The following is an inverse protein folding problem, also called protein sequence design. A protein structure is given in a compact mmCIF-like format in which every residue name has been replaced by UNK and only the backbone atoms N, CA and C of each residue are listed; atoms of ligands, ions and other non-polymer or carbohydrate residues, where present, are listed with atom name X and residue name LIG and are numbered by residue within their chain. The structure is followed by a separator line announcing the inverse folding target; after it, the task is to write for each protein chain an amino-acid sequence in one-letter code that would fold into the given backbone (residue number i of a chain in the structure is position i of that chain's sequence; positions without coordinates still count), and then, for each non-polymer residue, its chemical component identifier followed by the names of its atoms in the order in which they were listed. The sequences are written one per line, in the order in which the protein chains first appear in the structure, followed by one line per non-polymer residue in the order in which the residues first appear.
data_IF_176807532094
#
_entry.id   IF_176807532094
#
_cell.length_a   1.000
_cell.length_b   1.000
_cell.length_c   1.000
_cell.angle_alpha   90.00
_cell.angle_beta   90.00
_cell.angle_gamma   90.00
#
_symmetry.space_group_name_H-M   'P 1'
#
loop_
_entity.id
_entity.type
_entity.pdbx_description
1 polymer ?
#
# COMPACT_ATOMS: atom_id res chain seq x y z
N UNK A 1 -17.34 -10.26 -15.09
CA UNK A 1 -16.58 -8.90 -16.30
C UNK A 1 -15.24 -8.95 -16.49
N UNK A 2 -14.88 -9.60 -17.25
CA UNK A 2 -13.47 -9.00 -18.07
C UNK A 2 -12.67 -7.35 -17.49
N UNK A 3 -11.85 -7.32 -16.97
CA UNK A 3 -11.23 -5.73 -16.84
C UNK A 3 -10.40 -5.84 -17.85
N UNK A 4 -10.07 -6.44 -18.77
CA UNK A 4 -8.90 -6.70 -19.72
C UNK A 4 -7.90 -5.70 -19.25
N UNK A 5 -7.63 -5.94 -18.04
CA UNK A 5 -6.14 -5.64 -17.34
C UNK A 5 -5.48 -6.82 -17.48
N UNK A 6 -4.22 -6.90 -17.99
CA UNK A 6 -2.58 -7.49 -17.73
C UNK A 6 -2.29 -8.26 -16.59
N UNK A 7 -2.43 -9.05 -16.05
CA UNK A 7 -1.94 -9.63 -14.74
C UNK A 7 -0.45 -10.54 -14.98
N UNK A 8 0.54 -9.75 -13.97
CA UNK A 8 1.43 -9.92 -13.60
C UNK A 8 1.55 -10.92 -12.48
N UNK A 9 2.61 -12.12 -12.41
CA UNK A 9 3.14 -12.69 -11.46
C UNK A 9 4.78 -12.93 -11.00
N UNK A 10 5.14 -12.45 -10.05
CA UNK A 10 6.12 -12.58 -9.33
C UNK A 10 6.69 -14.07 -9.36
N UNK A 11 7.84 -14.44 -9.82
CA UNK A 11 8.76 -15.64 -9.71
C UNK A 11 8.54 -16.54 -8.69
N UNK A 12 8.33 -17.70 -8.26
CA UNK A 12 8.53 -18.38 -7.18
C UNK A 12 10.27 -18.07 -5.95
N UNK A 13 9.61 -17.62 -4.96
CA UNK A 13 10.81 -17.53 -3.94
C UNK A 13 11.22 -16.36 -4.20
N UNK A 14 11.04 -15.23 -5.38
CA UNK A 14 11.38 -14.05 -5.65
C UNK A 14 10.78 -12.91 -4.83
N UNK A 15 11.39 -12.84 -3.62
CA UNK A 15 10.05 -11.65 -2.64
C UNK A 15 11.00 -10.38 -2.80
N UNK A 16 12.27 -9.92 -3.59
CA UNK A 16 12.46 -8.70 -4.18
C UNK A 16 11.79 -8.19 -5.78
N UNK A 17 11.31 -9.19 -6.56
CA UNK A 17 10.33 -8.77 -7.13
C UNK A 17 9.04 -7.71 -6.65
N UNK A 18 8.40 -8.00 -5.37
CA UNK A 18 7.94 -7.40 -4.32
C UNK A 18 8.27 -6.52 -3.66
N UNK A 19 9.39 -5.82 -3.49
CA UNK A 19 9.74 -4.97 -2.19
C UNK A 19 8.82 -3.98 -1.82
N UNK A 20 8.52 -3.50 -2.51
CA UNK A 20 7.80 -2.21 -1.99
C UNK A 20 6.23 -2.71 -1.78
N UNK A 21 5.81 -3.80 -2.35
CA UNK A 21 4.53 -4.27 -1.97
C UNK A 21 4.85 -4.81 -0.36
N UNK A 22 5.90 -5.12 0.25
CA UNK A 22 6.49 -6.06 1.94
C UNK A 22 7.03 -4.33 2.40
N UNK A 23 7.36 -3.70 2.00
CA UNK A 23 7.96 -2.74 2.38
C UNK A 23 6.04 -1.80 3.05
N UNK A 24 5.65 -1.91 1.98
CA UNK A 24 4.09 -1.13 2.57
C UNK A 24 3.60 -2.36 3.53
N UNK A 25 3.08 -3.53 3.39
CA UNK A 25 2.71 -4.53 4.22
C UNK A 25 3.92 -4.04 5.43
N UNK A 26 5.09 -4.20 5.60
CA UNK A 26 5.47 -3.91 7.23
C UNK A 26 4.85 -2.74 7.80
N UNK A 27 5.00 -1.61 6.89
CA UNK A 27 4.02 -0.21 7.76
C UNK A 27 2.43 -0.44 7.86
N UNK A 28 1.61 -1.52 7.25
CA UNK A 28 0.50 -1.11 7.65
C UNK A 28 0.47 -2.26 8.82
N UNK A 29 1.36 -3.07 9.22
CA UNK A 29 1.63 -4.06 10.71
C UNK A 29 2.12 -3.02 11.72
N UNK A 30 2.52 -1.43 11.73
CA UNK A 30 2.71 -0.94 12.72
C UNK A 30 1.22 -0.48 13.21
N UNK A 31 0.10 -0.23 12.37
CA UNK A 31 -1.30 -0.19 12.52
C UNK A 31 -2.11 -1.39 12.99
N UNK A 32 -1.83 -2.07 12.64
CA UNK A 32 -2.63 -3.60 12.66
C UNK A 32 -1.56 -4.63 12.84
N UNK A 33 -0.84 -5.42 13.97
CA UNK A 33 -0.63 -6.29 14.12
C UNK A 33 -0.24 -7.58 13.81
N UNK A 34 0.36 -8.34 13.66
CA UNK A 34 0.43 -9.87 13.25
C UNK A 34 -1.17 -10.57 14.46
N UNK A 35 -2.15 -11.10 13.79
CA UNK A 35 -2.95 -11.30 14.52
C UNK A 35 -4.87 -10.67 14.41
N UNK A 36 -4.48 -9.32 13.86
CA UNK A 36 -5.89 -8.56 13.92
C UNK A 36 -6.56 -9.12 12.87
N UNK A 37 -7.55 -9.31 13.28
CA UNK A 37 -9.24 -9.67 12.87
C UNK A 37 -9.81 -8.47 11.81
N UNK A 38 -9.03 -8.34 10.88
CA UNK A 38 -9.90 -7.50 9.93
C UNK A 38 -11.52 -7.45 10.01
N UNK A 39 -12.40 -8.04 10.87
CA UNK A 39 -13.92 -7.93 10.25
C UNK A 39 -14.22 -7.25 11.64
N UNK A 40 -13.50 -7.12 12.29
CA UNK A 40 -13.43 -6.60 13.79
C UNK A 40 -12.91 -5.24 13.79
N UNK A 41 -12.07 -4.49 12.14
CA UNK A 41 -11.53 -3.08 11.88
C UNK A 41 -12.50 -2.42 11.47
N UNK A 42 -13.29 -1.42 12.02
CA UNK A 42 -14.38 -0.47 11.85
C UNK A 42 -13.47 -0.25 9.96
N UNK A 43 -14.33 0.20 8.93
CA UNK A 43 -13.81 0.99 7.90
C UNK A 43 -12.96 2.22 7.78
N UNK A 44 -13.91 2.69 9.08
CA UNK A 44 -13.30 4.14 8.96
C UNK A 44 -12.04 4.24 10.05
N UNK A 45 -11.26 3.07 10.61
CA UNK A 45 -10.27 2.82 10.99
C UNK A 45 -9.11 2.51 9.95
N UNK A 46 -9.63 1.85 8.70
CA UNK A 46 -8.91 0.91 7.85
C UNK A 46 -8.40 2.39 7.44
N UNK A 47 -9.76 3.49 6.72
CA UNK A 47 -9.46 4.40 6.01
C UNK A 47 -8.54 5.98 6.59
N UNK A 48 -8.75 5.92 7.63
CA UNK A 48 -7.83 6.61 8.23
C UNK A 48 -6.26 6.10 7.82
N UNK A 49 -5.95 4.70 8.63
CA UNK A 49 -4.83 4.23 8.46
C UNK A 49 -4.27 4.15 6.87
N UNK A 50 -4.93 4.25 6.31
CA UNK A 50 -5.06 4.33 4.76
C UNK A 50 -4.45 5.71 4.34
N UNK A 51 -5.05 6.85 4.86
CA UNK A 51 -4.74 8.14 4.22
C UNK A 51 -3.63 8.57 5.27
N UNK A 52 -3.30 8.25 6.32
CA UNK A 52 -2.00 8.22 6.79
C UNK A 52 -0.78 8.02 6.12
N UNK A 53 -1.01 7.00 5.70
CA UNK A 53 0.12 5.96 4.56
C UNK A 53 0.18 6.68 3.65
N UNK A 54 -0.43 6.85 2.94
CA UNK A 54 -0.67 8.17 1.48
C UNK A 54 -0.03 9.16 1.83
N UNK A 55 -0.66 10.20 3.21
CA UNK A 55 -0.30 11.49 3.15
C UNK A 55 1.29 11.10 3.41
N UNK A 56 1.71 10.00 3.87
CA UNK A 56 3.29 10.38 4.66
C UNK A 56 4.13 10.38 3.56
N UNK A 57 5.16 11.20 3.53
CA UNK A 57 6.33 11.56 3.18
C UNK A 57 7.21 10.74 2.91
N UNK A 58 7.55 10.17 1.61
CA UNK A 58 8.62 9.08 1.03
C UNK A 58 9.96 9.55 0.49
N UNK A 59 10.69 8.94 1.45
CA UNK A 59 12.42 9.30 0.18
C UNK A 59 12.51 8.75 -1.00
N UNK A 60 11.95 8.12 -1.43
CA UNK A 60 11.79 6.96 -2.93
C UNK A 60 11.47 8.63 -3.73
N UNK A 61 10.22 9.48 -3.03
CA UNK A 61 9.58 10.12 -3.65
C UNK A 61 10.02 11.29 -2.93
N UNK A 62 11.48 12.02 -3.39
CA UNK A 62 11.92 13.05 -2.73
C UNK A 62 11.31 13.48 -1.94
N UNK A 63 10.96 13.12 -0.89
CA UNK A 63 10.13 13.58 0.52
C UNK A 63 8.38 14.27 0.03
N UNK A 64 8.22 14.02 -0.93
CA UNK A 64 6.68 13.95 -1.39
C UNK A 64 6.08 12.74 -0.88
N UNK A 65 4.51 13.28 -0.80
CA UNK A 65 3.70 12.65 -0.68
C UNK A 65 2.89 11.58 -1.22
N UNK A 66 2.94 10.12 -1.94
CA UNK A 66 2.08 9.43 -2.67
C UNK A 66 1.40 9.79 -2.73
N UNK A 67 0.21 10.36 -2.39
CA UNK A 67 -1.55 11.22 -2.83
C UNK A 67 -1.00 12.25 -3.59
N UNK A 68 -0.36 12.67 -3.38
CA UNK A 68 0.30 14.08 -4.23
C UNK A 68 1.03 13.70 -5.90
N UNK A 69 1.66 12.56 -5.82
CA UNK A 69 2.58 12.42 -6.90
C UNK A 69 1.71 11.57 -7.27
N UNK A 70 0.76 11.06 -6.25
CA UNK A 70 -0.51 9.96 -7.98
C UNK A 70 -1.19 11.02 -8.68
N UNK A 71 -1.85 11.90 -7.56
CA UNK A 71 -2.49 12.88 -8.09
C UNK A 71 -1.72 13.49 -9.36
N UNK A 72 -0.67 13.52 -9.56
CA UNK A 72 0.00 14.42 -10.77
C UNK A 72 0.39 13.53 -11.71
N UNK A 73 0.40 12.01 -11.47
CA UNK A 73 0.81 11.14 -12.84
C UNK A 73 -1.25 10.65 -13.31
N UNK A 74 -2.11 11.33 -12.86
CA UNK A 74 -3.64 11.14 -13.39
C UNK A 74 -3.98 12.20 -13.99
N UNK A 75 -2.85 13.31 -14.06
CA UNK A 75 -3.42 14.56 -15.09
C UNK A 75 -3.06 14.25 -16.29
#
# INVERSE_FOLDING_TARGET
RDTSIQVYFAHPASPWERGTNENMNGLIRQFFPKGTDFNKVSRREIKKVQNMLNGRPRKILNWEKPCDVYLQVLR
#
